data_IF_424385580235
#
_entry.id   IF_424385580235
#
_cell.length_a   1.000
_cell.length_b   1.000
_cell.length_c   1.000
_cell.angle_alpha   90.00
_cell.angle_beta   90.00
_cell.angle_gamma   90.00
#
_symmetry.space_group_name_H-M   'P 1'
#
loop_
_entity.id
_entity.type
_entity.pdbx_description
1 polymer ?
#
# COMPACT_ATOMS: atom_id res chain seq x y z
N UNK A 1 23.31 33.52 38.59
CA UNK A 1 22.37 32.59 37.46
C UNK A 1 22.47 33.32 36.27
N UNK A 2 22.87 34.20 35.84
CA UNK A 2 22.99 35.26 34.33
C UNK A 2 23.93 35.23 33.43
N UNK A 3 24.74 34.41 33.65
CA UNK A 3 26.26 34.11 33.08
C UNK A 3 25.66 32.68 32.46
N UNK A 4 24.92 32.03 32.57
CA UNK A 4 25.18 30.73 32.21
C UNK A 4 23.34 30.76 30.84
N UNK A 5 22.76 31.36 30.97
CA UNK A 5 21.59 31.80 30.30
C UNK A 5 22.36 32.07 28.76
N UNK A 6 23.78 32.73 28.99
CA UNK A 6 24.24 34.06 27.97
C UNK A 6 24.94 32.83 26.78
N UNK A 7 25.64 31.73 27.24
CA UNK A 7 26.25 30.73 26.63
C UNK A 7 25.84 30.15 25.63
N UNK A 8 24.12 29.53 25.80
CA UNK A 8 23.08 28.82 25.23
C UNK A 8 23.02 29.61 24.01
N UNK A 9 23.26 30.93 23.89
CA UNK A 9 22.38 31.46 22.50
C UNK A 9 23.36 31.80 21.30
N UNK A 10 24.43 30.99 21.53
CA UNK A 10 25.38 31.78 20.15
C UNK A 10 26.08 30.00 19.81
N UNK A 11 25.56 29.07 19.81
CA UNK A 11 26.09 28.01 19.40
C UNK A 11 25.16 26.94 19.45
N UNK A 12 24.11 26.69 18.30
CA UNK A 12 23.84 25.78 17.36
C UNK A 12 23.62 26.81 15.88
N UNK A 13 24.03 26.92 14.90
CA UNK A 13 24.11 27.78 13.88
C UNK A 13 23.36 26.72 12.79
N UNK A 14 22.97 27.37 11.92
CA UNK A 14 21.87 26.65 11.02
C UNK A 14 22.58 25.74 10.67
N UNK A 15 22.58 24.94 10.30
CA UNK A 15 22.57 23.31 9.75
C UNK A 15 22.47 24.04 7.91
N UNK A 16 23.06 24.97 7.31
CA UNK A 16 23.42 24.73 6.10
C UNK A 16 24.04 23.72 5.56
N UNK A 17 23.40 22.97 4.70
CA UNK A 17 24.21 22.06 3.93
C UNK A 17 25.68 22.29 3.98
N UNK A 18 26.57 21.37 4.22
CA UNK A 18 28.32 21.90 3.49
C UNK A 18 27.95 21.98 2.21
N UNK A 19 28.16 22.68 1.69
CA UNK A 19 28.74 22.99 0.03
C UNK A 19 29.90 22.85 0.30
N UNK A 20 29.88 21.26 -0.08
CA UNK A 20 31.31 20.42 -0.44
C UNK A 20 31.23 20.86 -1.84
N UNK A 21 32.06 21.53 -2.33
CA UNK A 21 32.20 21.29 -4.12
C UNK A 21 32.87 20.81 -4.24
N UNK A 22 31.31 19.25 -4.08
CA UNK A 22 31.71 17.92 -5.11
C UNK A 22 30.69 17.93 -6.02
N UNK A 23 30.94 17.54 -7.20
CA UNK A 23 30.42 17.74 -8.90
C UNK A 23 29.21 16.33 -8.83
N UNK A 24 28.86 16.05 -7.40
CA UNK A 24 28.03 15.03 -6.89
C UNK A 24 26.32 15.01 -6.95
N UNK A 25 26.44 16.36 -5.88
CA UNK A 25 25.03 16.61 -6.43
C UNK A 25 24.45 17.82 -6.93
N UNK A 26 24.21 17.59 -8.36
CA UNK A 26 23.58 18.47 -9.36
C UNK A 26 22.11 18.57 -9.15
N UNK A 27 21.37 19.20 -8.61
CA UNK A 27 20.05 19.39 -8.58
C UNK A 27 19.23 19.18 -9.83
N UNK A 28 20.09 19.69 -11.18
CA UNK A 28 19.21 19.32 -12.34
C UNK A 28 19.26 18.03 -13.00
N UNK A 29 19.81 17.48 -12.35
CA UNK A 29 19.95 15.73 -12.77
C UNK A 29 18.44 15.21 -12.24
N UNK A 30 17.61 15.58 -11.94
CA UNK A 30 16.37 15.17 -11.26
C UNK A 30 15.41 16.11 -12.10
N UNK A 31 15.32 15.51 -12.97
CA UNK A 31 14.20 16.26 -14.13
C UNK A 31 12.66 16.22 -13.14
N UNK A 32 11.86 17.17 -12.54
CA UNK A 32 10.53 17.28 -12.64
C UNK A 32 9.85 17.17 -13.79
N UNK A 33 10.30 15.89 -14.12
CA UNK A 33 9.31 15.22 -15.52
C UNK A 33 8.21 14.01 -14.76
N UNK A 34 6.67 13.97 -15.54
CA UNK A 34 6.07 13.17 -14.84
C UNK A 34 6.06 11.72 -15.98
N UNK A 35 6.75 10.70 -15.35
CA UNK A 35 6.63 9.32 -16.12
C UNK A 35 5.27 8.85 -15.65
N UNK A 36 5.08 8.26 -16.63
CA UNK A 36 4.19 6.76 -16.71
C UNK A 36 4.52 5.71 -16.91
N UNK A 37 4.04 4.58 -16.39
CA UNK A 37 4.19 3.24 -16.43
C UNK A 37 2.48 2.76 -16.18
N UNK A 38 2.79 2.05 -17.42
CA UNK A 38 1.20 1.97 -17.83
C UNK A 38 -0.14 3.20 -17.37
N UNK A 39 -1.18 2.72 -16.56
CA UNK A 39 -2.20 3.73 -16.66
C UNK A 39 -1.89 5.22 -15.64
N UNK A 40 -0.77 4.54 -14.89
CA UNK A 40 -0.32 5.11 -13.84
C UNK A 40 0.77 6.73 -14.18
N UNK A 41 0.36 7.80 -13.73
CA UNK A 41 1.50 8.75 -13.91
C UNK A 41 1.89 9.03 -12.56
N UNK A 42 3.54 9.28 -12.52
CA UNK A 42 4.06 8.75 -11.79
C UNK A 42 4.78 10.35 -11.59
N UNK A 43 4.56 11.31 -10.35
CA UNK A 43 5.15 12.41 -10.00
C UNK A 43 5.88 12.37 -8.31
N UNK A 44 6.24 13.00 -8.32
CA UNK A 44 7.29 13.63 -6.93
C UNK A 44 6.16 13.42 -5.96
N UNK A 45 6.37 12.62 -4.75
CA UNK A 45 7.75 12.24 -3.97
C UNK A 45 7.94 11.12 -4.74
N UNK A 46 6.98 10.35 -5.49
CA UNK A 46 7.66 8.87 -5.99
C UNK A 46 8.19 9.38 -7.50
N UNK A 47 9.06 8.25 -8.15
CA UNK A 47 9.90 8.44 -9.34
C UNK A 47 10.29 7.05 -9.42
N UNK A 48 10.40 7.22 -10.95
CA UNK A 48 10.39 6.19 -11.93
C UNK A 48 12.13 5.33 -11.88
N UNK A 49 12.21 4.38 -10.74
CA UNK A 49 13.37 3.67 -10.26
C UNK A 49 14.22 3.16 -11.54
N UNK A 50 13.87 2.96 -12.57
CA UNK A 50 14.79 2.73 -13.74
C UNK A 50 15.02 3.70 -14.63
N UNK A 51 14.73 4.69 -14.58
CA UNK A 51 15.49 5.80 -15.06
C UNK A 51 16.26 6.97 -14.48
N UNK A 52 16.24 6.70 -13.01
CA UNK A 52 16.91 7.43 -12.34
C UNK A 52 18.28 6.77 -12.02
N UNK A 53 18.39 5.48 -12.22
CA UNK A 53 19.66 4.27 -11.81
C UNK A 53 20.70 4.98 -12.75
N UNK A 54 21.81 5.18 -12.06
CA UNK A 54 23.16 5.89 -12.42
C UNK A 54 22.96 7.09 -12.91
N UNK A 55 22.33 8.02 -11.92
CA UNK A 55 22.94 9.45 -12.66
C UNK A 55 24.36 9.93 -12.06
N UNK A 56 25.30 9.42 -13.34
CA UNK A 56 26.26 9.81 -13.81
C UNK A 56 27.14 8.81 -13.39
N UNK A 57 26.44 7.72 -13.66
CA UNK A 57 27.35 6.16 -13.67
C UNK A 57 27.18 6.23 -11.53
N UNK A 58 26.71 6.54 -10.89
CA UNK A 58 26.47 5.98 -9.84
C UNK A 58 25.50 5.65 -9.18
N UNK A 59 26.16 4.13 -8.78
CA UNK A 59 24.99 2.83 -8.34
C UNK A 59 24.31 3.61 -6.87
N UNK A 60 24.27 4.76 -6.75
CA UNK A 60 23.52 4.92 -5.20
C UNK A 60 23.06 6.39 -5.34
N UNK A 61 23.29 7.10 -6.58
CA UNK A 61 22.33 8.13 -6.80
C UNK A 61 21.00 8.00 -7.55
N UNK A 62 20.39 8.37 -6.62
CA UNK A 62 18.43 8.04 -6.96
C UNK A 62 17.73 9.72 -7.32
N UNK A 63 17.03 9.76 -7.93
CA UNK A 63 16.48 11.29 -8.51
C UNK A 63 14.89 11.22 -7.74
N UNK A 64 15.00 11.07 -6.17
CA UNK A 64 13.42 10.84 -5.30
C UNK A 64 13.75 10.73 -4.01
N UNK A 65 12.95 10.11 -3.30
CA UNK A 65 13.64 9.82 -1.76
C UNK A 65 13.54 8.14 -1.79
N UNK A 66 14.59 7.54 -1.10
CA UNK A 66 14.79 6.68 -0.65
C UNK A 66 13.43 5.45 -0.45
N UNK A 67 13.15 4.70 -1.04
CA UNK A 67 11.90 3.47 -0.45
C UNK A 67 10.25 4.42 -1.38
N UNK A 68 10.62 4.82 -2.49
CA UNK A 68 9.89 5.75 -3.18
C UNK A 68 9.90 5.28 -4.12
N UNK A 69 10.84 4.79 -5.07
CA UNK A 69 11.21 4.19 -5.87
C UNK A 69 9.82 3.16 -6.55
N UNK A 70 9.72 3.78 -7.70
CA UNK A 70 8.50 3.08 -8.72
C UNK A 70 9.25 1.71 -9.78
N UNK A 71 9.25 0.82 -9.28
CA UNK A 71 9.44 -0.20 -10.64
C UNK A 71 8.46 -0.22 -11.69
N UNK A 72 8.70 -0.20 -12.89
CA UNK A 72 8.09 -0.40 -14.15
C UNK A 72 8.39 -1.90 -14.72
N UNK A 73 7.76 -2.62 -14.78
CA UNK A 73 7.93 -3.89 -15.48
C UNK A 73 6.31 -4.76 -15.97
N UNK A 74 6.74 -4.65 -17.52
CA UNK A 74 6.23 -4.92 -18.57
C UNK A 74 4.66 -3.79 -18.09
N UNK A 75 4.58 -2.40 -18.56
CA UNK A 75 3.57 -1.76 -18.00
C UNK A 75 3.04 -1.81 -16.24
N UNK A 76 2.86 -2.88 -15.77
CA UNK A 76 2.85 -2.49 -14.34
C UNK A 76 3.65 -1.90 -13.45
N UNK A 77 3.16 -0.88 -12.75
CA UNK A 77 3.89 -0.37 -11.68
C UNK A 77 3.87 -0.91 -10.07
N UNK A 78 4.82 -0.71 -9.69
CA UNK A 78 4.99 -2.18 -8.45
C UNK A 78 6.14 -0.64 -7.75
N UNK A 79 5.73 -0.61 -6.44
CA UNK A 79 6.23 -0.28 -5.22
C UNK A 79 6.58 -1.72 -4.24
N UNK A 80 7.91 -1.54 -3.74
CA UNK A 80 8.45 -2.49 -3.33
C UNK A 80 8.32 -1.66 -1.66
N UNK A 81 8.01 -2.39 -0.71
CA UNK A 81 7.73 -2.12 0.63
C UNK A 81 9.03 -3.32 1.38
N UNK A 82 9.32 -2.50 2.50
CA UNK A 82 10.52 -3.30 3.19
C UNK A 82 12.09 -3.78 2.42
N UNK A 83 11.93 -3.40 1.01
CA UNK A 83 12.86 -4.36 0.33
C UNK A 83 12.68 -5.34 -0.26
N UNK A 84 11.79 -6.10 0.35
CA UNK A 84 11.30 -7.57 -0.36
C UNK A 84 9.96 -7.76 -0.84
N UNK A 85 8.50 -6.93 -0.68
CA UNK A 85 7.23 -7.29 -0.70
C UNK A 85 7.05 -6.07 -2.03
N UNK A 86 6.75 -6.82 -3.31
CA UNK A 86 5.94 -5.97 -4.24
C UNK A 86 4.49 -5.81 -3.97
N UNK A 87 4.28 -4.61 -4.51
CA UNK A 87 3.28 -3.80 -4.35
C UNK A 87 2.19 -3.38 -5.65
N UNK A 88 1.57 -3.79 -6.55
CA UNK A 88 0.73 -3.08 -7.40
C UNK A 88 0.87 -1.89 -7.31
N UNK A 89 0.63 -0.54 -7.96
CA UNK A 89 0.65 0.80 -7.34
C UNK A 89 -0.61 0.48 -8.60
N UNK A 90 -1.82 1.16 -7.93
CA UNK A 90 -3.17 1.76 -8.52
C UNK A 90 -3.24 2.88 -8.95
N UNK A 91 -2.32 4.31 -7.71
CA UNK A 91 -2.58 5.00 -8.33
C UNK A 91 -1.23 6.05 -7.07
N UNK A 92 -1.36 7.10 -7.72
CA UNK A 92 -0.72 8.25 -7.38
C UNK A 92 -1.10 10.11 -6.93
N UNK A 93 -1.23 10.08 -5.89
CA UNK A 93 -1.66 11.46 -6.02
C UNK A 93 -0.52 12.66 -5.81
N UNK A 94 0.26 13.32 -6.47
CA UNK A 94 1.12 14.01 -6.18
C UNK A 94 0.66 15.09 -5.05
N UNK A 95 -0.64 15.86 -5.13
CA UNK A 95 -0.82 16.54 -4.51
C UNK A 95 -1.11 16.69 -3.07
N UNK A 96 -1.68 14.86 -3.01
CA UNK A 96 -2.24 14.66 -1.52
C UNK A 96 -0.55 13.99 -0.94
N UNK A 97 0.03 13.67 -1.68
CA UNK A 97 1.36 12.84 -1.61
C UNK A 97 1.22 11.41 -1.27
N UNK A 98 0.00 11.07 -1.84
CA UNK A 98 -0.24 9.71 -1.56
C UNK A 98 0.05 8.35 -2.71
N UNK A 99 0.07 7.49 -2.07
CA UNK A 99 0.17 6.11 -3.17
C UNK A 99 -1.02 5.22 -2.53
N UNK A 100 -1.82 4.99 -3.68
CA UNK A 100 -2.95 3.39 -3.30
C UNK A 100 -1.89 1.94 -4.12
N UNK A 101 -2.06 1.07 -2.99
CA UNK A 101 -1.39 -0.13 -3.30
C UNK A 101 -2.42 -1.59 -3.50
N UNK A 102 -1.99 -2.51 -4.44
CA UNK A 102 -2.42 -3.47 -4.25
C UNK A 102 -1.85 -4.38 -4.05
N UNK A 103 -2.35 -5.47 -2.95
CA UNK A 103 -1.26 -6.60 -2.89
C UNK A 103 -2.02 -7.61 -4.37
N UNK A 104 -0.39 -8.15 -5.08
CA UNK A 104 -0.43 -8.96 -6.16
C UNK A 104 -1.02 -10.35 -5.80
N UNK A 105 -1.54 -11.09 -4.85
CA UNK A 105 -1.82 -12.13 -4.50
C UNK A 105 -3.04 -11.58 -4.77
N UNK A 106 -4.18 -10.68 -4.45
CA UNK A 106 -5.57 -10.27 -4.20
C UNK A 106 -5.62 -9.97 -5.92
N UNK A 107 -5.19 -8.71 -6.58
CA UNK A 107 -4.99 -8.34 -7.50
C UNK A 107 -4.43 -9.44 -8.74
N UNK A 108 -5.14 -9.84 -9.21
CA UNK A 108 -4.80 -10.98 -10.21
C UNK A 108 -5.87 -10.21 -11.73
N UNK A 109 -5.20 -9.63 -12.61
CA UNK A 109 -5.38 -9.17 -13.76
C UNK A 109 -6.93 -10.27 -14.66
N UNK A 110 -6.99 -11.79 -14.19
CA UNK A 110 -7.24 -12.60 -14.74
C UNK A 110 -8.70 -13.38 -13.95
N UNK A 111 -8.90 -12.51 -12.61
CA UNK A 111 -10.10 -12.65 -11.59
C UNK A 111 -10.84 -11.63 -11.97
N UNK A 112 -12.09 -11.49 -12.06
CA UNK A 112 -12.73 -10.48 -11.64
C UNK A 112 -13.50 -10.27 -10.37
N UNK A 113 -13.46 -11.25 -9.25
CA UNK A 113 -13.31 -11.29 -7.95
C UNK A 113 -12.00 -12.26 -7.36
N UNK A 114 -11.15 -10.88 -7.31
CA UNK A 114 -10.13 -11.12 -6.71
C UNK A 114 -10.46 -11.00 -5.03
N UNK A 115 -9.79 -12.14 -4.80
CA UNK A 115 -9.56 -12.97 -3.43
C UNK A 115 -8.01 -12.92 -2.79
N UNK A 116 -7.82 -12.75 -1.03
CA UNK A 116 -6.52 -13.31 -0.78
C UNK A 116 -6.59 -14.48 -0.42
N UNK A 117 -5.30 -15.08 -1.44
CA UNK A 117 -4.85 -16.45 -1.49
C UNK A 117 -4.00 -16.80 -0.11
N UNK A 118 -3.67 -16.00 0.25
CA UNK A 118 -2.57 -16.03 1.59
C UNK A 118 -3.06 -14.91 2.89
N UNK A 119 -2.67 -14.76 3.93
CA UNK A 119 -2.74 -13.80 4.82
C UNK A 119 -1.63 -13.49 4.41
N UNK A 120 -1.24 -12.07 4.29
CA UNK A 120 0.06 -11.58 4.24
C UNK A 120 -0.09 -10.24 5.16
N UNK A 121 0.76 -9.71 5.90
CA UNK A 121 0.87 -8.95 7.07
C UNK A 121 1.73 -7.65 6.24
N UNK A 122 1.10 -6.22 6.26
CA UNK A 122 1.58 -5.31 5.62
C UNK A 122 2.16 -4.25 7.06
N UNK A 123 3.41 -4.50 6.68
CA UNK A 123 4.33 -3.73 7.69
C UNK A 123 5.11 -2.30 7.52
N UNK A 124 5.33 -1.48 7.72
CA UNK A 124 6.36 -0.15 7.61
C UNK A 124 7.39 -0.06 8.16
N UNK A 125 8.38 -0.55 7.55
CA UNK A 125 10.07 -0.89 7.90
C UNK A 125 10.34 0.58 9.26
N UNK A 126 10.80 0.53 10.61
CA UNK A 126 10.73 1.80 10.98
C UNK A 126 11.87 3.00 10.24
N UNK A 127 11.29 4.06 10.05
CA UNK A 127 12.19 5.07 9.64
C UNK A 127 11.49 5.20 8.09
N UNK A 128 10.57 4.35 7.57
CA UNK A 128 9.50 4.77 6.52
C UNK A 128 9.36 5.95 6.29
N UNK A 129 9.02 6.73 5.20
CA UNK A 129 8.48 7.92 4.71
C UNK A 129 7.07 7.44 4.58
N UNK A 130 7.00 6.42 4.30
CA UNK A 130 5.12 5.80 4.19
C UNK A 130 4.81 5.82 5.46
N UNK A 131 3.57 5.94 5.82
CA UNK A 131 2.55 5.50 7.14
C UNK A 131 0.93 5.50 6.58
N UNK A 132 0.51 4.52 7.30
CA UNK A 132 -1.27 4.40 6.87
C UNK A 132 -2.06 5.65 7.13
N UNK A 133 -2.65 5.97 6.75
CA UNK A 133 -3.70 6.91 7.27
C UNK A 133 -4.17 6.48 8.65
N UNK A 134 -5.32 7.44 9.31
CA UNK A 134 -5.79 6.63 10.51
C UNK A 134 -7.65 6.16 9.86
N UNK A 135 -7.35 6.42 8.88
CA UNK A 135 -8.69 5.58 8.32
C UNK A 135 -8.80 4.86 7.74
N UNK A 136 -7.39 3.96 7.82
CA UNK A 136 -6.72 2.49 7.28
C UNK A 136 -7.64 1.57 8.70
N UNK A 137 -8.57 0.17 7.37
CA UNK A 137 -9.01 -0.49 8.07
C UNK A 137 -8.16 -1.52 8.56
N UNK A 138 -7.48 -1.76 10.07
CA UNK A 138 -6.53 -3.05 10.23
C UNK A 138 -7.22 -4.42 9.62
N UNK A 139 -8.14 -4.76 9.93
CA UNK A 139 -8.86 -6.47 9.73
C UNK A 139 -9.90 -6.06 8.44
N UNK A 140 -9.44 -6.64 7.30
CA UNK A 140 -10.66 -7.03 6.50
C UNK A 140 -11.16 -8.73 6.89
N UNK A 141 -12.32 -9.41 6.97
CA UNK A 141 -12.73 -10.35 7.09
C UNK A 141 -13.54 -11.11 5.92
N UNK A 142 -12.93 -11.93 5.47
CA UNK A 142 -13.81 -12.61 4.38
C UNK A 142 -14.55 -13.48 4.38
N UNK A 143 -16.03 -13.66 4.06
CA UNK A 143 -16.90 -14.69 4.51
C UNK A 143 -17.45 -15.35 2.83
N UNK A 144 -16.90 -15.92 2.63
CA UNK A 144 -16.83 -16.63 1.11
C UNK A 144 -18.28 -17.95 1.01
N UNK A 145 -19.40 -17.49 -0.05
CA UNK A 145 -20.15 -18.86 -0.59
C UNK A 145 -20.95 -19.24 0.85
N UNK A 146 -21.33 -18.70 1.80
CA UNK A 146 -21.89 -18.52 2.59
C UNK A 146 -23.38 -18.39 2.81
N UNK A 147 -24.04 -19.38 3.33
CA UNK A 147 -25.69 -19.73 2.98
C UNK A 147 -26.28 -19.71 4.37
N UNK A 148 -27.47 -19.13 4.20
CA UNK A 148 -28.29 -18.61 5.24
C UNK A 148 -29.25 -19.65 5.29
N UNK A 149 -30.08 -19.75 5.91
CA UNK A 149 -31.28 -20.72 6.35
C UNK A 149 -32.05 -19.91 7.10
N UNK A 150 -33.27 -20.63 7.59
CA UNK A 150 -34.37 -19.95 8.68
C UNK A 150 -33.65 -19.73 10.00
N UNK A 151 -32.84 -21.14 10.51
CA UNK A 151 -32.47 -20.63 11.78
C UNK A 151 -31.21 -19.65 11.77
N UNK A 152 -30.53 -19.06 11.26
CA UNK A 152 -29.55 -18.64 10.75
C UNK A 152 -29.75 -17.60 9.57
N UNK A 153 -30.29 -16.34 10.04
CA UNK A 153 -30.54 -15.11 8.99
C UNK A 153 -29.56 -14.19 8.54
N UNK A 154 -29.36 -13.81 7.69
CA UNK A 154 -28.61 -12.85 6.97
C UNK A 154 -29.23 -11.33 8.13
N UNK A 155 -28.40 -10.61 8.14
CA UNK A 155 -28.74 -9.22 9.00
C UNK A 155 -28.96 -8.34 7.82
N UNK A 156 -29.89 -7.60 8.03
CA UNK A 156 -30.43 -6.41 6.86
C UNK A 156 -29.42 -5.77 6.71
N UNK A 157 -28.44 -4.99 7.71
CA UNK A 157 -27.48 -4.37 7.55
C UNK A 157 -26.14 -4.36 6.64
N UNK A 158 -26.33 -5.48 6.40
CA UNK A 158 -25.18 -6.36 5.54
C UNK A 158 -25.50 -6.72 3.92
N UNK A 159 -24.70 -6.22 3.15
CA UNK A 159 -25.28 -6.39 1.78
C UNK A 159 -23.95 -7.06 1.17
N UNK A 160 -24.52 -8.45 0.90
CA UNK A 160 -23.00 -9.41 -0.49
C UNK A 160 -22.87 -8.50 -1.33
N UNK A 161 -20.82 -9.02 -1.46
CA UNK A 161 -20.43 -8.47 -2.73
C UNK A 161 -21.19 -9.39 -3.67
N UNK A 162 -20.71 -8.73 -5.22
CA UNK A 162 -20.93 -9.08 -6.53
C UNK A 162 -20.43 -10.30 -6.92
N UNK A 163 -19.62 -10.92 -5.88
CA UNK A 163 -18.74 -12.21 -6.37
C UNK A 163 -19.25 -13.02 -6.16
N UNK A 164 -20.43 -13.60 -6.30
CA UNK A 164 -21.39 -14.84 -6.49
C UNK A 164 -20.56 -15.78 -6.64
N UNK A 165 -21.11 -17.15 -5.54
CA UNK A 165 -20.04 -18.39 -5.62
C UNK A 165 -19.30 -18.72 -6.77
N UNK A 166 -17.93 -18.88 -6.13
CA UNK A 166 -16.86 -19.21 -7.46
C UNK A 166 -17.25 -21.27 -7.79
N UNK A 167 -18.41 -21.58 -7.14
CA UNK A 167 -18.66 -22.76 -7.80
C UNK A 167 -20.30 -22.31 -8.61
N UNK A 168 -20.51 -22.59 -9.78
CA UNK A 168 -22.03 -22.50 -10.31
C UNK A 168 -22.76 -23.92 -10.05
N UNK A 169 -23.25 -23.78 -8.65
CA UNK A 169 -24.02 -25.38 -8.05
C UNK A 169 -25.18 -24.46 -8.17
N UNK A 170 -26.40 -25.48 -7.91
CA UNK A 170 -27.86 -25.11 -7.97
C UNK A 170 -28.59 -23.99 -7.16
N UNK A 171 -27.68 -23.61 -5.90
CA UNK A 171 -27.69 -22.25 -5.27
C UNK A 171 -26.30 -21.37 -4.82
N UNK A 172 -25.71 -20.56 -5.51
CA UNK A 172 -24.74 -19.96 -5.10
C UNK A 172 -24.71 -19.39 -3.77
N UNK A 173 -23.99 -19.58 -2.98
CA UNK A 173 -23.64 -18.76 -1.84
C UNK A 173 -23.34 -17.34 -1.94
N UNK A 174 -23.62 -16.64 -0.92
CA UNK A 174 -23.36 -15.18 -0.62
C UNK A 174 -21.46 -15.15 -0.19
N UNK A 175 -21.21 -14.15 -0.76
CA UNK A 175 -19.83 -13.56 0.13
C UNK A 175 -19.74 -12.39 0.44
N UNK A 176 -19.22 -12.28 1.34
CA UNK A 176 -19.46 -10.49 2.51
C UNK A 176 -17.66 -10.42 2.77
N UNK A 177 -17.53 -8.94 2.56
CA UNK A 177 -16.01 -8.60 3.23
C UNK A 177 -16.87 -7.59 4.33
N UNK A 178 -16.30 -7.69 5.17
CA UNK A 178 -16.48 -6.95 6.10
C UNK A 178 -15.14 -6.33 7.37
N UNK A 179 -15.36 -5.01 8.10
CA UNK A 179 -14.15 -5.43 8.67
C UNK A 179 -14.56 -5.55 10.34
N UNK A 180 -13.76 -6.18 10.86
CA UNK A 180 -13.70 -6.81 11.88
C UNK A 180 -14.77 -6.36 13.06
N UNK A 181 -14.39 -4.94 13.51
CA UNK A 181 -15.68 -4.45 13.94
C UNK A 181 -16.81 -5.03 13.74
N UNK A 182 -17.51 -4.51 12.05
CA UNK A 182 -18.63 -4.90 12.10
C UNK A 182 -19.16 -6.47 11.79
N UNK A 183 -18.25 -7.30 11.74
CA UNK A 183 -18.65 -8.47 12.03
C UNK A 183 -20.03 -8.97 13.06
N UNK A 184 -21.00 -9.49 12.34
CA UNK A 184 -22.24 -9.23 13.40
C UNK A 184 -22.11 -10.27 14.66
N UNK A 185 -22.58 -10.28 15.55
CA UNK A 185 -22.49 -11.70 16.66
C UNK A 185 -22.69 -13.22 16.38
N UNK A 186 -22.21 -13.92 16.72
CA UNK A 186 -23.28 -15.52 15.99
C UNK A 186 -21.68 -15.94 15.16
N UNK A 187 -22.08 -17.30 15.04
CA UNK A 187 -21.06 -18.35 14.47
C UNK A 187 -20.76 -18.27 13.06
N UNK A 188 -20.33 -16.81 12.27
CA UNK A 188 -20.23 -16.83 10.76
C UNK A 188 -19.53 -18.17 10.14
N UNK A 189 -18.39 -18.49 10.48
CA UNK A 189 -17.64 -19.44 10.15
C UNK A 189 -18.55 -20.72 9.66
N UNK A 190 -19.33 -21.22 10.58
CA UNK A 190 -19.91 -22.27 10.62
C UNK A 190 -20.93 -22.33 9.15
N UNK A 191 -21.28 -21.12 8.44
CA UNK A 191 -21.80 -20.76 6.99
C UNK A 191 -21.16 -21.02 5.88
N UNK A 192 -19.80 -21.08 6.35
CA UNK A 192 -18.68 -20.92 5.29
C UNK A 192 -18.73 -22.11 4.49
N UNK A 193 -18.84 -23.10 3.27
CA UNK A 193 -19.24 -24.25 3.22
C UNK A 193 -17.08 -24.47 2.67
N UNK A 194 -16.76 -23.60 1.86
CA UNK A 194 -15.48 -23.30 2.10
C UNK A 194 -14.97 -22.41 3.32
N UNK A 195 -14.21 -23.05 4.60
CA UNK A 195 -14.06 -22.24 5.42
C UNK A 195 -12.81 -21.17 4.70
N UNK A 196 -12.70 -19.97 4.67
CA UNK A 196 -11.18 -19.49 5.36
C UNK A 196 -11.65 -18.14 5.28
N UNK A 197 -12.15 -17.63 6.78
CA UNK A 197 -11.74 -16.44 7.65
C UNK A 197 -10.51 -16.34 6.80
N UNK A 198 -10.41 -15.59 5.86
CA UNK A 198 -8.84 -14.73 5.83
C UNK A 198 -8.88 -13.09 6.36
N UNK A 199 -7.84 -13.21 7.72
CA UNK A 199 -7.82 -12.22 8.44
C UNK A 199 -6.41 -11.52 7.53
N UNK A 200 -6.86 -10.35 7.08
CA UNK A 200 -5.44 -9.56 6.46
C UNK A 200 -5.56 -8.62 7.72
N UNK A 201 -4.16 -8.86 8.11
CA UNK A 201 -3.36 -8.33 9.61
C UNK A 201 -3.00 -7.38 9.28
N UNK A 202 -2.66 -6.23 9.78
CA UNK A 202 -1.87 -5.11 9.56
C UNK A 202 0.02 -5.13 10.63
#
# INVERSE_FOLDING_TARGET
HQLLLLLLLVAVTASHGDSSDDDTYNPSMCLPQTYTCGDVRISYPFYLAGETKDVKGNANSYCGYPGLGILCNDDKPILQLNGTANYTVKSIDGALATVSLADPNVDDDRNTCPRPRIDHNITLQKGSLLYFPDSAVDYLIFFIDCIFNSTFHQPNSIYPISCEGFDAGPRPGLSFVLPDDAVPTGNWVQLERRGRKEEINK
#
